data_IF_953165786200
#
_entry.id   IF_953165786200
#
_cell.length_a   1.000
_cell.length_b   1.000
_cell.length_c   1.000
_cell.angle_alpha   90.00
_cell.angle_beta   90.00
_cell.angle_gamma   90.00
#
_symmetry.space_group_name_H-M   'P 1'
#
loop_
_entity.id
_entity.type
_entity.pdbx_description
1 polymer ?
#
# COMPACT_ATOMS: atom_id res chain seq x y z
N UNK A 1 -4.33 -3.08 -20.33
CA UNK A 1 -3.29 -1.60 -20.21
C UNK A 1 -4.74 -0.63 -20.06
N UNK A 2 -5.58 -0.84 -21.76
CA UNK A 2 -6.64 0.41 -21.49
C UNK A 2 -7.95 -0.36 -20.50
N UNK A 3 -8.06 -1.33 -19.92
CA UNK A 3 -9.03 -1.97 -19.43
C UNK A 3 -8.60 -1.19 -17.68
N UNK A 4 -7.34 -1.49 -17.40
CA UNK A 4 -6.62 -0.82 -16.20
C UNK A 4 -7.06 0.82 -15.69
N UNK A 5 -6.86 1.02 -16.97
CA UNK A 5 -7.16 2.74 -17.08
C UNK A 5 -7.91 2.75 -16.82
N UNK A 6 -9.12 2.09 -17.54
CA UNK A 6 -10.64 2.76 -17.27
C UNK A 6 -11.07 2.31 -15.64
N UNK A 7 -10.19 1.38 -15.37
CA UNK A 7 -11.15 0.74 -13.86
C UNK A 7 -10.04 1.79 -12.77
N UNK A 8 -9.44 2.45 -13.07
CA UNK A 8 -8.44 3.37 -12.07
C UNK A 8 -9.34 5.00 -12.58
N UNK A 9 -9.70 5.11 -13.73
CA UNK A 9 -10.78 6.25 -13.86
C UNK A 9 -12.08 6.19 -13.00
N UNK A 10 -12.46 5.25 -13.42
CA UNK A 10 -13.60 4.95 -12.52
C UNK A 10 -13.69 4.99 -10.58
N UNK A 11 -13.01 4.03 -10.55
CA UNK A 11 -12.17 4.14 -9.47
C UNK A 11 -12.08 5.74 -8.60
N UNK A 12 -11.29 6.32 -9.32
CA UNK A 12 -11.38 8.02 -9.46
C UNK A 12 -12.54 8.74 -9.66
N UNK A 13 -13.52 8.40 -10.12
CA UNK A 13 -14.74 9.16 -10.80
C UNK A 13 -15.61 8.98 -9.13
N UNK A 14 -15.57 7.95 -8.84
CA UNK A 14 -16.47 7.34 -7.90
C UNK A 14 -16.03 8.12 -6.77
N UNK A 15 -15.03 8.06 -5.96
CA UNK A 15 -14.29 8.68 -5.38
C UNK A 15 -14.73 10.23 -5.15
N UNK A 16 -14.54 11.05 -6.34
CA UNK A 16 -15.04 12.66 -6.55
C UNK A 16 -16.40 12.61 -6.10
N UNK A 17 -17.08 11.78 -6.68
CA UNK A 17 -18.75 11.63 -6.40
C UNK A 17 -19.33 11.46 -5.05
N UNK A 18 -18.31 10.46 -4.09
CA UNK A 18 -18.92 10.57 -3.03
C UNK A 18 -18.09 11.25 -1.88
N UNK A 19 -17.18 11.97 -2.43
CA UNK A 19 -16.39 12.89 -1.39
C UNK A 19 -16.16 14.24 -1.64
N UNK A 20 -16.41 14.42 -2.95
CA UNK A 20 -15.97 15.85 -3.71
C UNK A 20 -16.95 16.91 -2.73
N UNK A 21 -18.19 16.67 -2.49
CA UNK A 21 -18.52 17.49 -1.99
C UNK A 21 -18.17 18.19 -0.27
N UNK A 22 -17.66 17.18 0.19
CA UNK A 22 -17.58 16.97 1.65
C UNK A 22 -16.76 18.27 1.81
N UNK A 23 -17.03 19.51 3.19
CA UNK A 23 -16.32 20.45 3.21
C UNK A 23 -14.61 19.61 4.05
N UNK A 24 -13.92 21.02 4.06
CA UNK A 24 -12.83 20.80 4.74
C UNK A 24 -12.55 20.17 5.97
N UNK A 25 -14.06 20.50 7.04
CA UNK A 25 -14.15 20.27 8.40
C UNK A 25 -14.48 18.45 8.13
N UNK A 26 -15.94 18.67 7.57
CA UNK A 26 -16.25 17.19 7.23
C UNK A 26 -15.05 16.22 6.89
N UNK A 27 -14.29 16.38 5.85
CA UNK A 27 -13.02 15.38 5.47
C UNK A 27 -12.20 15.58 6.13
N UNK A 28 -11.80 15.87 6.97
CA UNK A 28 -10.50 16.42 8.59
C UNK A 28 -11.49 15.64 9.61
N UNK A 29 -12.99 15.35 9.91
CA UNK A 29 -13.34 14.76 10.72
C UNK A 29 -12.56 13.98 11.53
N UNK A 30 -12.47 13.43 12.80
CA UNK A 30 -11.95 11.79 13.13
C UNK A 30 -13.09 11.30 14.11
N UNK A 31 -13.54 10.28 13.99
CA UNK A 31 -14.31 9.47 14.96
C UNK A 31 -14.14 9.11 16.17
N UNK A 32 -12.54 8.86 16.53
CA UNK A 32 -11.54 9.11 17.81
C UNK A 32 -10.56 9.38 17.27
N UNK A 33 -9.46 9.98 18.53
CA UNK A 33 -8.65 10.39 18.81
C UNK A 33 -7.19 9.19 18.25
N UNK A 34 -7.61 7.91 18.32
CA UNK A 34 -6.35 6.90 17.42
C UNK A 34 -6.80 6.62 15.87
N UNK A 35 -8.18 7.25 15.16
CA UNK A 35 -8.46 7.09 13.96
C UNK A 35 -7.70 8.20 13.05
N UNK A 36 -8.14 7.80 11.83
CA UNK A 36 -8.03 8.40 10.49
C UNK A 36 -9.38 9.27 10.26
N UNK A 37 -9.12 10.37 9.67
CA UNK A 37 -9.78 11.19 8.93
C UNK A 37 -10.16 10.75 7.49
N UNK A 38 -10.98 10.66 6.90
CA UNK A 38 -10.85 10.46 5.15
C UNK A 38 -10.06 11.20 4.96
N UNK A 39 -10.02 12.45 5.02
CA UNK A 39 -8.83 13.53 4.68
C UNK A 39 -7.49 12.81 4.40
N UNK A 40 -7.01 12.17 5.83
CA UNK A 40 -5.69 11.30 6.42
C UNK A 40 -5.79 10.32 5.18
N UNK A 41 -6.73 9.09 5.42
CA UNK A 41 -7.27 8.45 4.47
C UNK A 41 -6.38 8.86 2.80
N UNK A 42 -7.09 9.63 2.12
CA UNK A 42 -6.40 9.99 0.91
C UNK A 42 -5.10 10.22 1.00
N UNK A 43 -5.04 11.17 1.93
CA UNK A 43 -3.38 12.02 1.85
C UNK A 43 -2.59 10.48 1.76
N UNK A 44 -2.67 9.45 2.62
CA UNK A 44 -1.81 7.85 2.47
C UNK A 44 -1.86 7.31 1.24
N UNK A 45 -3.11 7.29 0.82
CA UNK A 45 -3.04 6.82 -0.41
C UNK A 45 -2.41 7.62 -1.24
N UNK A 46 -2.65 8.98 -1.48
CA UNK A 46 -1.94 9.83 -2.80
C UNK A 46 -0.29 9.48 -2.56
N UNK A 47 0.15 9.65 -1.45
CA UNK A 47 1.48 9.97 -1.03
C UNK A 47 2.12 8.42 -1.37
N UNK A 48 1.19 7.36 -1.10
CA UNK A 48 1.91 5.73 -1.39
C UNK A 48 1.57 5.36 -2.77
N UNK A 49 0.62 6.25 -4.09
CA UNK A 49 0.42 6.14 -5.19
C UNK A 49 1.81 6.90 -5.66
N UNK A 50 1.80 8.16 -5.33
CA UNK A 50 3.27 9.04 -6.21
C UNK A 50 4.52 8.22 -6.11
N UNK A 51 4.81 7.18 -4.79
CA UNK A 51 5.97 6.62 -4.74
C UNK A 51 5.66 5.39 -5.94
N UNK A 52 5.17 4.97 -6.59
CA UNK A 52 5.12 4.34 -7.74
C UNK A 52 5.05 4.89 -9.03
N UNK A 53 5.01 5.97 -9.09
CA UNK A 53 5.30 6.64 -10.80
C UNK A 53 6.49 6.86 -10.89
N UNK A 54 7.66 7.03 -10.53
CA UNK A 54 9.17 6.98 -10.46
C UNK A 54 9.77 5.85 -11.19
N UNK A 55 9.08 4.61 -10.22
CA UNK A 55 9.45 3.19 -10.12
C UNK A 55 8.84 2.45 -11.73
N UNK A 56 7.45 2.67 -12.28
CA UNK A 56 7.03 2.94 -13.73
C UNK A 56 7.87 3.17 -14.46
N UNK A 57 8.26 4.54 -14.72
CA UNK A 57 9.10 5.39 -15.45
C UNK A 57 10.45 4.87 -15.51
N UNK A 58 11.33 4.26 -14.13
CA UNK A 58 12.34 3.86 -14.65
C UNK A 58 12.58 2.34 -15.05
N UNK A 59 11.28 1.49 -15.35
CA UNK A 59 10.97 0.50 -15.87
C UNK A 59 10.58 1.01 -17.45
N UNK A 60 9.76 1.84 -17.61
CA UNK A 60 9.51 1.87 -19.16
C UNK A 60 10.87 2.61 -19.95
N UNK A 61 12.30 3.18 -18.87
CA UNK A 61 12.91 4.17 -19.39
C UNK A 61 14.41 2.76 -19.94
N UNK A 62 13.96 1.90 -19.26
CA UNK A 62 14.90 0.81 -18.77
C UNK A 62 16.02 0.55 -17.87
N UNK A 63 15.83 1.77 -17.47
CA UNK A 63 17.37 2.06 -15.80
C UNK A 63 17.12 1.40 -14.84
N UNK A 64 15.54 0.63 -14.67
CA UNK A 64 14.94 0.31 -13.70
C UNK A 64 16.13 -1.12 -12.70
N UNK A 65 16.59 -0.74 -11.77
CA UNK A 65 17.68 -2.27 -11.74
C UNK A 65 17.12 -3.02 -10.76
N UNK A 66 16.45 -3.90 -10.99
CA UNK A 66 15.89 -5.05 -10.18
C UNK A 66 17.15 -5.32 -8.89
N UNK A 67 16.22 -4.74 -7.53
CA UNK A 67 16.90 -5.41 -6.08
C UNK A 67 17.68 -6.74 -6.03
N UNK A 68 18.99 -6.64 -5.87
CA UNK A 68 19.43 -8.46 -5.86
C UNK A 68 18.82 -9.01 -4.72
N UNK A 69 18.18 -8.91 -4.15
CA UNK A 69 16.96 -9.43 -3.33
C UNK A 69 15.68 -10.03 -3.85
N UNK A 70 15.14 -9.37 -4.97
CA UNK A 70 14.20 -9.63 -5.50
C UNK A 70 14.20 -10.98 -6.85
N UNK A 71 15.56 -11.20 -6.53
CA UNK A 71 15.95 -12.48 -7.27
C UNK A 71 16.10 -13.79 -6.27
N UNK A 72 16.45 -13.57 -5.13
CA UNK A 72 16.29 -14.63 -4.44
C UNK A 72 15.52 -16.05 -3.91
N UNK A 73 14.60 -16.76 -4.49
CA UNK A 73 13.89 -17.67 -4.08
C UNK A 73 14.23 -18.29 -2.42
N UNK A 74 14.81 -17.92 -1.95
CA UNK A 74 14.94 -18.58 -0.50
C UNK A 74 14.59 -17.96 0.88
N UNK A 75 14.14 -16.50 0.71
CA UNK A 75 13.92 -15.97 1.58
C UNK A 75 12.40 -16.02 2.32
N UNK A 76 11.79 -16.70 1.73
CA UNK A 76 10.08 -16.75 2.14
C UNK A 76 10.54 -18.20 3.29
N UNK A 77 10.59 -19.05 2.72
CA UNK A 77 11.13 -20.48 3.52
C UNK A 77 11.45 -19.87 4.66
N UNK A 78 12.55 -19.65 4.83
CA UNK A 78 14.05 -19.36 6.12
C UNK A 78 12.83 -18.70 6.57
N UNK A 79 12.30 -17.74 6.08
CA UNK A 79 11.55 -16.30 7.38
C UNK A 79 10.84 -17.64 8.13
N UNK A 80 9.65 -18.34 7.23
CA UNK A 80 8.39 -19.47 8.22
C UNK A 80 9.33 -20.47 8.70
N UNK A 81 10.20 -21.21 8.29
CA UNK A 81 10.95 -22.29 9.55
C UNK A 81 11.21 -21.01 10.80
N UNK A 82 12.36 -20.00 10.52
CA UNK A 82 12.51 -19.41 11.61
C UNK A 82 11.41 -19.10 12.75
N UNK A 83 9.90 -18.42 11.84
CA UNK A 83 8.78 -18.18 12.51
C UNK A 83 8.02 -19.43 13.81
N UNK A 84 8.21 -20.56 12.71
CA UNK A 84 7.93 -22.01 13.76
C UNK A 84 8.45 -22.71 14.52
N UNK A 85 9.96 -22.02 14.19
CA UNK A 85 11.02 -22.42 15.28
C UNK A 85 11.03 -21.85 16.86
N UNK A 86 10.12 -20.10 16.69
CA UNK A 86 9.96 -19.31 17.64
C UNK A 86 8.82 -19.79 18.46
N UNK A 87 8.04 -19.99 17.75
CA UNK A 87 6.68 -20.77 18.23
C UNK A 87 6.49 -22.10 19.01
N UNK A 88 7.34 -22.98 18.86
CA UNK A 88 7.63 -24.20 19.04
C UNK A 88 8.81 -24.18 20.35
N UNK A 89 9.45 -23.03 20.59
CA UNK A 89 10.17 -22.94 21.82
C UNK A 89 9.57 -22.59 23.14
N UNK A 90 8.37 -21.61 22.34
CA UNK A 90 7.53 -20.98 23.72
C UNK A 90 6.54 -21.68 24.51
N UNK A 91 6.00 -22.97 23.63
CA UNK A 91 5.56 -24.02 24.40
C UNK A 91 6.08 -25.15 25.18
N UNK A 92 7.37 -25.03 25.27
CA UNK A 92 8.08 -26.29 26.23
C UNK A 92 8.40 -25.78 27.40
N UNK A 93 8.12 -24.43 27.46
CA UNK A 93 9.04 -23.23 29.00
C UNK A 93 7.62 -23.21 29.94
N UNK A 94 6.20 -23.71 29.71
CA UNK A 94 5.22 -23.65 30.37
C UNK A 94 4.54 -25.03 30.52
#
# INVERSE_FOLDING_TARGET
>A
MRELISEIEKVSADARLTFGNLSAEQINWKPSAKSWSIGQCFEHLIVTNNLYVPNIQQVIEGTHRNNFFSKIPFSTNLIAVAMKMRSTRNKNER
#
